data_IF_994732442738
#
_entry.id   IF_994732442738
#
_cell.length_a   1.000
_cell.length_b   1.000
_cell.length_c   1.000
_cell.angle_alpha   90.00
_cell.angle_beta   90.00
_cell.angle_gamma   90.00
#
_symmetry.space_group_name_H-M   'P 1'
#
loop_
_entity.id
_entity.type
_entity.pdbx_description
1 polymer ?
#
# COMPACT_ATOMS: atom_id res chain seq x y z
N UNK A 1 -9.87 48.03 39.79
CA UNK A 1 -9.80 47.51 38.16
C UNK A 1 -8.29 46.55 37.82
N UNK A 2 -8.81 44.98 38.65
CA UNK A 2 -7.78 43.97 37.84
C UNK A 2 -8.14 43.44 37.17
N UNK A 3 -8.00 43.57 35.92
CA UNK A 3 -8.04 42.84 34.61
C UNK A 3 -7.59 42.98 32.98
N UNK A 4 -6.46 43.00 32.63
CA UNK A 4 -5.50 43.05 31.95
C UNK A 4 -4.37 42.15 31.37
N UNK A 5 -4.26 41.75 31.99
CA UNK A 5 -2.54 40.92 32.24
C UNK A 5 -2.68 39.33 32.28
N UNK A 6 -3.98 39.04 33.12
CA UNK A 6 -4.06 37.26 33.04
C UNK A 6 -4.88 36.81 31.81
N UNK A 7 -5.28 38.08 31.23
CA UNK A 7 -5.79 37.15 29.94
C UNK A 7 -4.85 36.57 28.96
N UNK A 8 -4.03 37.52 28.52
CA UNK A 8 -3.32 37.01 27.30
C UNK A 8 -2.15 35.79 27.73
N UNK A 9 -2.47 35.56 28.86
CA UNK A 9 -1.33 33.99 29.74
C UNK A 9 -2.02 33.28 29.15
N UNK A 10 -3.28 33.23 29.47
CA UNK A 10 -4.63 32.56 29.90
C UNK A 10 -4.76 31.58 28.39
N UNK A 11 -5.16 32.91 27.49
CA UNK A 11 -5.46 32.57 26.15
C UNK A 11 -4.20 32.46 25.06
N UNK A 12 -2.91 32.34 25.67
CA UNK A 12 -1.50 31.55 24.87
C UNK A 12 -1.84 29.92 25.39
N UNK A 13 -2.03 29.74 26.44
CA UNK A 13 -2.35 28.54 27.13
C UNK A 13 -3.38 27.23 26.31
N UNK A 14 -4.85 28.39 26.28
CA UNK A 14 -5.68 27.74 25.37
C UNK A 14 -5.12 27.56 23.88
N UNK A 15 -4.75 28.55 22.84
CA UNK A 15 -4.47 28.07 21.76
C UNK A 15 -2.92 27.01 21.60
N UNK A 16 -2.61 26.68 22.82
CA UNK A 16 -1.20 25.81 23.55
C UNK A 16 -2.64 24.52 22.78
N UNK A 17 -3.32 24.36 23.92
CA UNK A 17 -4.02 22.97 23.87
C UNK A 17 -5.00 22.86 23.19
N UNK A 18 -5.59 23.77 21.84
CA UNK A 18 -6.37 24.19 20.81
C UNK A 18 -5.28 23.34 19.86
N UNK A 19 -3.91 23.90 19.67
CA UNK A 19 -2.99 22.82 18.17
C UNK A 19 -2.80 22.10 18.81
N UNK A 20 -2.34 21.34 20.09
CA UNK A 20 -2.02 20.49 20.52
C UNK A 20 -3.47 19.03 20.62
N UNK A 21 -4.76 19.65 20.39
CA UNK A 21 -5.76 18.89 20.32
C UNK A 21 -6.02 18.58 18.89
N UNK A 22 -5.35 19.65 17.96
CA UNK A 22 -5.58 19.51 16.40
C UNK A 22 -4.66 18.82 16.15
N UNK A 23 -3.47 18.62 16.46
CA UNK A 23 -1.93 17.87 16.14
C UNK A 23 -2.23 16.47 16.53
N UNK A 24 -3.10 15.58 17.64
CA UNK A 24 -3.30 14.89 17.96
C UNK A 24 -4.70 14.30 16.90
N UNK A 25 -5.73 15.30 16.54
CA UNK A 25 -6.91 14.59 16.09
C UNK A 25 -6.31 14.56 14.40
N UNK A 26 -5.12 15.24 14.33
CA UNK A 26 -4.29 15.38 12.54
C UNK A 26 -3.50 13.44 12.76
N UNK A 27 -3.01 13.45 13.86
CA UNK A 27 -2.32 12.01 14.29
C UNK A 27 -3.32 10.86 13.98
N UNK A 28 -4.38 11.05 14.72
CA UNK A 28 -5.59 9.58 14.88
C UNK A 28 -5.73 9.98 13.62
N UNK A 29 -5.94 10.52 12.53
CA UNK A 29 -6.98 10.70 11.38
C UNK A 29 -6.32 10.20 10.30
N UNK A 30 -4.57 10.36 10.74
CA UNK A 30 -3.38 10.25 9.54
C UNK A 30 -2.97 8.66 9.83
N UNK A 31 -3.80 8.00 10.38
CA UNK A 31 -3.40 6.16 10.83
C UNK A 31 -5.03 5.94 9.29
N UNK A 32 -4.55 5.62 8.24
CA UNK A 32 -5.74 5.14 7.21
C UNK A 32 -6.16 4.17 7.84
N UNK A 33 -7.50 4.13 7.48
CA UNK A 33 -8.57 3.49 7.45
C UNK A 33 -8.15 2.17 7.89
N UNK A 34 -7.72 1.26 9.02
CA UNK A 34 -7.75 0.00 9.00
C UNK A 34 -8.68 -0.68 9.11
N UNK A 35 -9.79 -0.43 9.13
CA UNK A 35 -11.17 -1.31 9.18
C UNK A 35 -11.54 -1.84 8.33
N UNK A 36 -11.12 -1.63 7.20
CA UNK A 36 -11.42 -1.92 5.09
C UNK A 36 -10.62 -3.68 5.21
N UNK A 37 -11.58 -4.09 4.75
CA UNK A 37 -10.95 -5.41 4.30
C UNK A 37 -10.60 -5.51 3.18
N UNK A 38 -9.31 -6.50 3.04
CA UNK A 38 -8.61 -6.58 1.52
C UNK A 38 -9.62 -7.02 0.49
N UNK A 39 -10.79 -8.13 0.84
CA UNK A 39 -11.58 -7.87 -0.16
C UNK A 39 -12.30 -7.03 -0.90
N UNK A 40 -12.52 -5.81 -0.03
CA UNK A 40 -12.98 -4.54 -0.11
C UNK A 40 -12.61 -3.97 -1.19
N UNK A 41 -10.94 -4.22 -0.78
CA UNK A 41 -9.83 -3.24 -1.71
C UNK A 41 -9.97 -4.25 -2.95
N UNK A 42 -9.71 -5.26 -2.54
CA UNK A 42 -9.24 -5.92 -4.36
C UNK A 42 -10.29 -5.70 -5.30
N UNK A 43 -12.21 -5.40 -4.81
CA UNK A 43 -13.54 -5.06 -5.10
C UNK A 43 -12.97 -4.00 -5.67
N UNK A 44 -12.58 -3.03 -4.96
CA UNK A 44 -12.50 -1.55 -5.88
C UNK A 44 -11.54 -1.71 -6.94
N UNK A 45 -10.51 -2.30 -6.53
CA UNK A 45 -9.20 -2.42 -7.81
C UNK A 45 -9.81 -3.10 -9.05
N UNK A 46 -10.19 -4.21 -8.82
CA UNK A 46 -11.28 -4.89 -10.16
C UNK A 46 -11.92 -4.47 -10.67
N UNK A 47 -12.95 -3.51 -10.10
CA UNK A 47 -14.00 -2.78 -10.56
C UNK A 47 -12.90 -1.73 -11.43
N UNK A 48 -12.15 -0.92 -11.01
CA UNK A 48 -11.21 0.52 -11.44
C UNK A 48 -10.65 -0.08 -13.09
N UNK A 49 -10.12 -1.41 -13.25
CA UNK A 49 -9.22 -1.87 -13.80
C UNK A 49 -9.78 -3.18 -14.51
N UNK A 50 -9.34 -3.24 -15.74
CA UNK A 50 -9.19 -5.19 -15.92
C UNK A 50 -7.93 -5.45 -15.58
N UNK A 51 -8.40 -7.06 -15.02
CA UNK A 51 -7.36 -7.89 -15.02
C UNK A 51 -6.53 -8.66 -16.49
N UNK A 52 -6.59 -7.74 -17.01
CA UNK A 52 -5.56 -8.45 -18.65
C UNK A 52 -4.15 -9.07 -17.79
N UNK A 53 -4.06 -10.20 -18.28
CA UNK A 53 -2.87 -11.12 -18.56
C UNK A 53 -1.96 -11.16 -17.41
N UNK A 54 -3.26 -11.37 -16.03
CA UNK A 54 -3.09 -11.53 -14.78
C UNK A 54 -4.09 -12.47 -14.50
N UNK A 55 -3.91 -13.60 -13.73
CA UNK A 55 -4.64 -14.64 -12.92
C UNK A 55 -4.51 -14.78 -11.30
N UNK A 56 -4.96 -14.76 -10.66
CA UNK A 56 -5.46 -14.87 -9.29
C UNK A 56 -4.16 -15.99 -9.22
N UNK A 57 -3.38 -15.36 -8.05
CA UNK A 57 -2.38 -16.23 -7.30
C UNK A 57 -2.65 -16.76 -5.81
N UNK A 58 -2.01 -18.12 -5.45
CA UNK A 58 -2.61 -19.19 -4.70
C UNK A 58 -1.46 -18.50 -3.20
N UNK A 59 -1.87 -18.91 -2.01
CA UNK A 59 -0.79 -18.55 -0.65
C UNK A 59 0.17 -19.38 -1.10
N UNK A 60 0.90 -20.62 -2.32
CA UNK A 60 2.08 -20.98 -2.70
C UNK A 60 2.66 -20.08 -3.61
N UNK A 61 1.90 -19.15 -4.46
CA UNK A 61 2.55 -18.82 -4.96
C UNK A 61 3.01 -17.43 -4.51
N UNK A 62 2.42 -16.76 -3.75
CA UNK A 62 2.55 -15.59 -2.46
C UNK A 62 4.36 -16.10 -1.89
N UNK A 63 4.24 -17.68 -1.21
CA UNK A 63 5.93 -17.97 -0.46
C UNK A 63 6.71 -18.04 -1.95
N UNK A 64 6.03 -18.37 -3.05
CA UNK A 64 7.31 -18.90 -4.36
C UNK A 64 8.20 -17.39 -4.85
N UNK A 65 6.88 -16.14 -4.69
CA UNK A 65 7.47 -14.95 -5.50
C UNK A 65 8.27 -14.01 -4.72
N UNK A 66 7.45 -14.18 -2.72
CA UNK A 66 7.52 -13.09 -2.20
C UNK A 66 8.44 -13.35 -0.89
N UNK A 67 8.63 -14.60 -1.31
CA UNK A 67 9.11 -15.50 0.50
C UNK A 67 8.37 -15.68 1.55
N UNK A 68 7.08 -15.08 1.48
CA UNK A 68 5.94 -14.65 2.27
C UNK A 68 5.03 -15.62 3.01
N UNK A 69 4.47 -15.50 4.21
CA UNK A 69 3.54 -17.00 4.38
C UNK A 69 2.43 -16.39 4.72
N UNK A 70 1.38 -16.70 4.03
CA UNK A 70 0.19 -16.41 4.34
C UNK A 70 -0.90 -16.37 5.82
N UNK A 71 -0.28 -17.09 6.48
CA UNK A 71 -1.27 -17.44 8.10
C UNK A 71 -0.29 -16.18 8.52
N UNK A 72 0.72 -15.47 8.14
CA UNK A 72 1.01 -14.23 9.25
C UNK A 72 0.29 -12.76 8.64
N UNK A 73 -0.39 -12.63 7.73
CA UNK A 73 -1.22 -11.74 7.68
C UNK A 73 -2.68 -12.12 7.86
N UNK A 74 -3.11 -10.40 7.86
CA UNK A 74 -4.54 -10.64 8.24
C UNK A 74 -5.53 -10.53 6.73
N UNK A 75 -5.03 -10.25 6.17
CA UNK A 75 -5.88 -10.35 4.34
C UNK A 75 -4.56 -10.70 3.21
N UNK A 76 -4.71 -11.62 2.18
CA UNK A 76 -3.82 -11.37 1.19
C UNK A 76 -4.81 -11.40 -0.27
N UNK A 77 -4.71 -10.10 -1.45
CA UNK A 77 -5.05 -10.23 -2.81
C UNK A 77 -3.73 -10.52 -3.14
N UNK A 78 -3.97 -10.95 -4.16
CA UNK A 78 -2.69 -11.43 -5.26
C UNK A 78 -3.40 -11.91 -6.51
N UNK A 79 -2.91 -11.02 -7.73
CA UNK A 79 -2.93 -11.49 -8.60
C UNK A 79 -1.51 -11.57 -9.41
N UNK A 80 -1.24 -12.63 -10.18
CA UNK A 80 0.05 -12.77 -10.58
C UNK A 80 -0.06 -12.37 -12.38
N UNK A 81 1.37 -12.66 -13.20
CA UNK A 81 1.11 -13.00 -14.41
C UNK A 81 0.87 -14.55 -14.88
N UNK A 82 -0.05 -13.99 -16.02
CA UNK A 82 -0.72 -15.69 -16.41
C UNK A 82 0.29 -16.54 -17.11
N UNK A 83 1.20 -15.94 -18.28
CA UNK A 83 2.35 -16.32 -18.90
C UNK A 83 3.69 -15.93 -18.44
N UNK A 84 4.61 -16.08 -19.24
CA UNK A 84 6.18 -16.38 -18.70
C UNK A 84 6.50 -14.71 -19.60
N UNK A 85 5.94 -14.33 -20.14
CA UNK A 85 6.17 -12.95 -20.56
C UNK A 85 5.36 -11.40 -20.41
N UNK A 86 4.37 -12.12 -19.31
CA UNK A 86 3.78 -10.88 -18.87
C UNK A 86 4.83 -10.68 -17.41
N UNK A 87 4.37 -8.95 -16.98
CA UNK A 87 5.21 -8.67 -15.62
C UNK A 87 3.82 -7.84 -14.90
N UNK A 88 2.77 -7.92 -15.33
CA UNK A 88 1.87 -7.51 -14.75
C UNK A 88 1.45 -8.31 -13.16
N UNK A 89 1.40 -7.41 -12.48
CA UNK A 89 1.20 -8.22 -11.07
C UNK A 89 0.50 -6.81 -10.46
N UNK A 90 -0.46 -7.59 -9.13
CA UNK A 90 -0.92 -6.66 -8.23
C UNK A 90 -0.95 -7.25 -6.67
N UNK A 91 -0.18 -6.95 -5.75
CA UNK A 91 -0.17 -7.65 -4.41
C UNK A 91 -1.23 -6.56 -3.66
N UNK A 92 -1.93 -7.15 -2.49
CA UNK A 92 -2.44 -5.89 -1.65
C UNK A 92 -2.21 -7.08 -0.07
N UNK A 93 -1.50 -6.47 0.64
CA UNK A 93 -1.54 -7.15 1.97
C UNK A 93 -2.02 -6.32 3.35
N UNK A 94 -2.81 -7.09 3.67
CA UNK A 94 -2.97 -6.35 5.25
C UNK A 94 -2.09 -7.36 6.58
N UNK A 95 -1.18 -6.50 6.86
CA UNK A 95 -0.31 -6.75 8.12
C UNK A 95 -1.42 -6.89 9.30
N UNK A 96 -0.66 -7.51 10.52
CA UNK A 96 -1.58 -8.17 11.74
C UNK A 96 -0.71 -6.73 12.28
N UNK A 97 -0.08 -6.72 12.48
CA UNK A 97 1.15 -5.37 13.44
C UNK A 97 2.17 -4.25 12.38
N UNK A 98 2.02 -3.19 12.41
CA UNK A 98 2.66 -2.40 12.01
C UNK A 98 4.43 -2.81 10.78
N UNK A 99 5.05 -3.65 12.67
CA UNK A 99 6.20 -3.53 12.64
C UNK A 99 6.22 -5.16 11.25
N UNK A 100 5.53 -5.65 10.96
CA UNK A 100 5.50 -6.08 9.76
C UNK A 100 5.57 -5.54 8.04
N UNK A 101 5.51 -4.48 8.60
CA UNK A 101 5.33 -3.07 6.70
C UNK A 101 7.18 -3.41 6.31
N UNK A 102 7.79 -3.09 6.92
CA UNK A 102 9.11 -3.46 6.63
C UNK A 102 9.38 -5.12 6.38
N UNK A 103 8.99 -5.98 6.55
CA UNK A 103 9.22 -7.32 5.99
C UNK A 103 8.57 -7.60 4.42
N UNK A 104 6.97 -7.14 4.22
CA UNK A 104 6.83 -6.85 2.98
C UNK A 104 7.25 -6.20 2.17
N UNK A 105 7.37 -5.10 2.97
CA UNK A 105 8.24 -3.55 1.38
C UNK A 105 9.77 -4.54 1.21
N UNK A 106 9.93 -4.90 1.90
CA UNK A 106 11.83 -5.39 1.11
C UNK A 106 11.19 -7.28 0.24
N UNK A 107 10.20 -7.86 0.68
CA UNK A 107 9.85 -8.89 -0.35
C UNK A 107 9.17 -8.64 -1.48
N UNK A 108 8.49 -7.36 -1.47
CA UNK A 108 7.80 -6.48 -2.63
C UNK A 108 9.02 -5.68 -3.88
N UNK A 109 10.37 -5.42 -2.89
CA UNK A 109 11.12 -4.64 -3.94
C UNK A 109 12.30 -5.76 -4.20
N UNK A 110 12.49 -6.86 -3.51
CA UNK A 110 13.27 -8.01 -4.05
C UNK A 110 12.55 -8.53 -5.14
N UNK A 111 11.10 -8.77 -5.42
CA UNK A 111 10.31 -9.09 -6.69
C UNK A 111 10.30 -8.10 -7.61
N UNK A 112 10.32 -6.79 -7.26
CA UNK A 112 10.24 -6.13 -8.66
C UNK A 112 11.56 -6.07 -9.00
N UNK A 113 12.94 -6.03 -8.25
CA UNK A 113 14.06 -6.10 -8.87
C UNK A 113 14.40 -7.48 -9.13
N UNK A 114 13.46 -8.66 -8.81
CA UNK A 114 13.56 -9.94 -9.44
C UNK A 114 13.30 -9.89 -11.42
N UNK A 115 12.37 -8.99 -11.05
CA UNK A 115 11.61 -9.36 -12.56
C UNK A 115 12.18 -8.16 -13.30
N UNK A 116 12.93 -7.27 -12.86
CA UNK A 116 13.52 -6.44 -13.94
C UNK A 116 14.78 -7.35 -14.16
N UNK A 117 15.72 -7.89 -13.67
CA UNK A 117 16.59 -8.64 -13.92
C UNK A 117 16.50 -9.70 -14.93
N UNK A 118 15.12 -10.34 -14.78
CA UNK A 118 14.67 -11.52 -15.72
C UNK A 118 14.58 -10.75 -17.13
N UNK A 119 14.01 -8.96 -17.31
CA UNK A 119 13.72 -9.17 -18.45
C UNK A 119 14.98 -7.84 -18.94
N UNK A 120 15.73 -7.72 -18.73
CA UNK A 120 17.28 -6.77 -18.82
C UNK A 120 17.33 -7.24 -20.03
N UNK A 121 17.41 -6.49 -20.96
CA UNK A 121 18.34 -6.45 -22.27
C UNK A 121 17.14 -6.86 -23.32
N UNK A 122 16.47 -7.81 -23.12
CA UNK A 122 15.36 -8.17 -23.91
C UNK A 122 13.57 -7.95 -23.64
N UNK A 123 13.48 -7.33 -22.72
CA UNK A 123 11.82 -7.15 -22.38
C UNK A 123 11.46 -5.28 -22.44
N UNK A 124 11.83 -4.80 -23.07
CA UNK A 124 11.79 -3.73 -23.37
C UNK A 124 10.09 -3.04 -22.75
N UNK A 125 9.40 -3.58 -23.23
CA UNK A 125 7.90 -2.86 -22.75
C UNK A 125 7.57 -3.39 -21.35
N UNK A 126 8.35 -4.38 -21.01
CA UNK A 126 8.27 -5.18 -19.78
C UNK A 126 8.71 -4.74 -18.62
N UNK A 127 9.98 -3.91 -19.12
CA UNK A 127 11.06 -3.28 -18.49
C UNK A 127 10.59 -1.55 -18.00
N UNK A 128 9.83 -1.39 -18.70
CA UNK A 128 9.10 0.07 -18.82
C UNK A 128 7.84 -0.06 -17.67
N UNK A 129 7.25 -1.18 -17.63
CA UNK A 129 6.02 -1.48 -16.67
C UNK A 129 6.72 -1.56 -15.40
N UNK A 130 7.37 -2.56 -15.25
CA UNK A 130 8.05 -2.58 -13.97
C UNK A 130 8.90 -1.55 -13.32
N UNK A 131 9.44 -0.30 -14.07
CA UNK A 131 10.54 0.89 -13.48
C UNK A 131 8.85 2.04 -13.59
N UNK A 132 7.63 1.51 -14.03
CA UNK A 132 6.41 2.18 -13.57
C UNK A 132 5.60 1.79 -12.32
N UNK A 133 6.33 0.55 -11.89
CA UNK A 133 5.47 -0.07 -10.33
C UNK A 133 5.48 0.67 -9.58
N UNK A 134 4.28 0.60 -9.22
CA UNK A 134 4.15 1.47 -7.59
C UNK A 134 3.93 0.48 -6.12
N UNK A 135 4.53 1.20 -4.97
CA UNK A 135 4.72 0.15 -3.94
C UNK A 135 4.47 1.61 -2.87
N UNK A 136 3.11 1.09 -2.91
CA UNK A 136 2.40 2.34 -1.31
C UNK A 136 2.23 1.20 -0.22
N UNK A 137 2.50 2.18 0.75
CA UNK A 137 1.99 2.07 2.11
C UNK A 137 0.97 2.77 2.75
N UNK A 138 -0.47 2.08 3.18
CA UNK A 138 -1.31 2.86 3.88
C UNK A 138 -1.54 2.34 5.30
N UNK A 139 -1.40 3.10 6.76
CA UNK A 139 -1.54 2.37 7.51
C UNK A 139 -0.92 0.80 7.87
N UNK A 140 -1.97 -0.02 7.84
CA UNK A 140 -1.70 -1.23 7.78
C UNK A 140 -1.79 -2.17 6.60
N UNK A 141 -1.99 -1.87 5.35
CA UNK A 141 -1.76 -2.53 4.08
C UNK A 141 -0.59 -1.92 3.41
N UNK A 142 0.17 -3.02 2.70
CA UNK A 142 1.32 -2.73 1.49
C UNK A 142 0.76 -2.95 -0.16
N UNK A 143 0.43 -1.81 -0.69
CA UNK A 143 0.42 -2.38 -2.58
C UNK A 143 1.43 -2.28 -3.52
N UNK A 144 1.33 -3.52 -3.52
CA UNK A 144 2.49 -3.40 -5.40
C UNK A 144 1.13 -3.52 -5.87
N UNK A 145 1.66 -2.48 -7.34
CA UNK A 145 1.02 -2.92 -8.88
C UNK A 145 2.41 -2.84 -9.89
N UNK A 146 2.41 -3.60 -10.62
CA UNK A 146 2.48 -3.51 -12.00
C UNK A 146 2.16 -3.67 -13.03
N UNK A 147 1.47 -2.55 -13.76
CA UNK A 147 0.17 -3.05 -14.64
C UNK A 147 0.41 -0.93 -15.80
N UNK A 148 -0.21 -1.72 -16.87
CA UNK A 148 0.12 -0.15 -17.48
C UNK A 148 -1.16 1.09 -16.84
N UNK A 149 -2.16 0.33 -15.85
CA UNK A 149 -2.93 0.76 -15.29
C UNK A 149 -3.29 1.76 -13.53
N UNK A 150 -1.05 1.60 -13.49
CA UNK A 150 -1.10 1.83 -11.96
C UNK A 150 -1.52 3.21 -11.18
N UNK A 151 -1.88 4.36 -12.03
CA UNK A 151 -2.67 5.03 -11.00
C UNK A 151 -3.93 4.85 -10.91
N UNK A 152 -4.76 4.31 -11.81
CA UNK A 152 -6.07 3.75 -11.36
C UNK A 152 -6.15 2.99 -10.38
N UNK A 153 -5.61 1.64 -10.20
CA UNK A 153 -4.88 0.96 -9.15
C UNK A 153 -4.90 1.80 -8.03
N UNK A 154 -4.02 2.34 -7.98
CA UNK A 154 -3.62 3.10 -6.99
C UNK A 154 -4.66 4.45 -6.03
N UNK A 155 -5.15 4.81 -7.08
CA UNK A 155 -6.90 5.43 -6.91
C UNK A 155 -8.04 5.12 -6.21
N UNK A 156 -7.79 3.47 -6.79
CA UNK A 156 -8.79 2.36 -5.91
C UNK A 156 -8.31 1.34 -4.35
N UNK A 157 -7.09 1.58 -4.54
CA UNK A 157 -6.47 1.43 -3.27
C UNK A 157 -6.99 2.31 -2.14
N UNK A 158 -6.53 3.66 -2.46
CA UNK A 158 -6.92 4.61 -1.55
C UNK A 158 -8.30 5.05 -0.86
N UNK A 159 -9.14 4.17 -1.86
CA UNK A 159 -10.81 4.32 -1.43
C UNK A 159 -10.89 3.30 -0.03
#
# INVERSE_FOLDING_TARGET
MKNGKLDRINLLKYLMVVLLIIYVVFLVTREGDNTVSVDTIEKNITKAVKLEGMKKGTTQDLKKYYSLNANDYEGISLYIPDDVMSVNEILVIKVKNESQIETVEKAVESRVNTQEKNFEGYGVEQTKLIHAAIIETRGRYVLLAVSKDVDRIDAAFKK
#
